data_IF_755361559664
#
_entry.id   IF_755361559664
#
_cell.length_a   1.000
_cell.length_b   1.000
_cell.length_c   1.000
_cell.angle_alpha   90.00
_cell.angle_beta   90.00
_cell.angle_gamma   90.00
#
_symmetry.space_group_name_H-M   'P 1'
#
loop_
_entity.id
_entity.type
_entity.pdbx_description
1 polymer ?
#
# COMPACT_ATOMS: atom_id res chain seq x y z
N UNK A 1 -1.35 7.27 -18.17
CA UNK A 1 -2.16 5.98 -18.40
C UNK A 1 -1.64 5.14 -17.12
N UNK A 2 -2.67 5.06 -16.61
CA UNK A 2 -2.57 4.26 -14.90
C UNK A 2 -2.78 2.51 -14.51
N UNK A 3 -2.12 1.99 -14.47
CA UNK A 3 -2.52 0.21 -14.86
C UNK A 3 -2.33 -0.13 -13.33
N UNK A 4 -3.05 0.26 -12.77
CA UNK A 4 -2.50 0.15 -11.03
C UNK A 4 -3.97 0.39 -10.28
N UNK A 5 -4.12 0.08 -8.70
CA UNK A 5 -5.29 0.08 -8.00
C UNK A 5 -5.75 1.22 -8.33
N UNK A 6 -6.69 1.71 -8.40
CA UNK A 6 -7.71 2.76 -8.92
C UNK A 6 -7.93 3.89 -7.69
N UNK A 7 -7.68 3.70 -6.28
CA UNK A 7 -7.37 4.55 -5.42
C UNK A 7 -6.28 5.07 -5.47
N UNK A 8 -5.35 4.98 -6.13
CA UNK A 8 -3.85 5.68 -6.46
C UNK A 8 -4.00 6.97 -7.18
N UNK A 9 -5.57 7.32 -8.00
CA UNK A 9 -5.96 8.31 -8.45
C UNK A 9 -6.08 9.64 -7.80
N UNK A 10 -6.62 10.02 -6.59
CA UNK A 10 -6.28 10.52 -5.54
C UNK A 10 -5.36 11.21 -5.38
N UNK A 11 -4.19 10.39 -5.18
CA UNK A 11 -3.10 10.91 -4.96
C UNK A 11 -1.99 11.72 -5.54
N UNK A 12 -2.64 10.95 -7.18
CA UNK A 12 -2.02 11.49 -8.68
C UNK A 12 -2.32 12.74 -9.01
N UNK A 13 -3.28 13.09 -8.83
CA UNK A 13 -4.25 14.44 -9.00
C UNK A 13 -3.49 15.62 -8.13
N UNK A 14 -3.53 14.74 -6.89
CA UNK A 14 -3.12 15.87 -5.98
C UNK A 14 -2.19 16.03 -5.94
N UNK A 15 -1.02 15.39 -6.13
CA UNK A 15 0.62 15.64 -6.52
C UNK A 15 0.94 16.46 -8.02
N UNK A 16 -0.14 16.79 -9.01
CA UNK A 16 0.03 17.04 -10.38
C UNK A 16 -1.80 17.24 -10.78
N UNK A 17 -2.06 18.25 -10.35
CA UNK A 17 -3.49 18.68 -10.71
C UNK A 17 -3.66 19.20 -12.22
N UNK A 18 -2.41 19.54 -12.79
CA UNK A 18 -2.75 20.00 -14.32
C UNK A 18 -2.77 18.86 -15.24
N UNK A 19 -2.66 17.65 -14.83
CA UNK A 19 -2.45 16.18 -15.69
C UNK A 19 -4.06 15.21 -15.92
N UNK A 20 -3.88 14.61 -16.75
CA UNK A 20 -4.89 13.64 -16.99
C UNK A 20 -4.43 12.36 -17.26
N UNK A 21 -5.40 11.54 -16.18
CA UNK A 21 -5.07 10.37 -15.93
C UNK A 21 -6.01 9.56 -16.30
N UNK A 22 -5.37 8.69 -17.22
CA UNK A 22 -6.38 7.66 -17.63
C UNK A 22 -6.34 6.40 -17.35
N UNK A 23 -6.98 6.09 -16.56
CA UNK A 23 -7.19 4.51 -15.90
C UNK A 23 -7.63 3.28 -17.30
N UNK A 24 -6.45 2.43 -16.96
CA UNK A 24 -7.00 1.02 -18.19
C UNK A 24 -8.10 0.34 -17.47
N UNK A 25 -9.25 0.25 -17.78
CA UNK A 25 -10.33 -0.96 -17.15
C UNK A 25 -10.03 -1.95 -17.34
N UNK A 26 -10.65 -3.00 -15.92
CA UNK A 26 -10.73 -3.90 -15.71
C UNK A 26 -11.94 -4.47 -16.94
N UNK A 27 -10.61 -5.89 -17.54
CA UNK A 27 -11.66 -6.66 -17.84
C UNK A 27 -12.49 -7.50 -17.34
N UNK A 28 -13.55 -8.60 -17.82
CA UNK A 28 -14.14 -10.00 -17.39
C UNK A 28 -13.31 -10.87 -16.57
N UNK A 29 -11.59 -10.57 -17.08
CA UNK A 29 -11.03 -11.74 -17.15
C UNK A 29 -9.99 -11.36 -15.99
N UNK A 30 -10.03 -9.91 -15.38
CA UNK A 30 -8.76 -9.49 -14.20
C UNK A 30 -9.72 -8.46 -13.51
N UNK A 31 -10.52 -8.63 -12.47
CA UNK A 31 -10.87 -7.75 -11.75
C UNK A 31 -9.51 -7.29 -10.96
N UNK A 32 -8.35 -7.36 -10.88
CA UNK A 32 -7.01 -7.22 -10.57
C UNK A 32 -6.81 -5.63 -10.08
N UNK A 33 -7.55 -4.63 -10.49
CA UNK A 33 -7.15 -3.14 -10.18
C UNK A 33 -8.25 -2.56 -9.36
N UNK A 34 -8.91 -3.50 -8.62
CA UNK A 34 -9.81 -3.18 -7.52
C UNK A 34 -9.63 -3.91 -6.21
N UNK A 35 -8.81 -3.73 -5.65
CA UNK A 35 -8.44 -4.48 -4.44
C UNK A 35 -9.15 -4.38 -3.55
N UNK A 36 -10.95 -4.91 -2.98
CA UNK A 36 -11.54 -5.23 -2.27
C UNK A 36 -10.72 -4.91 -0.48
N UNK A 37 -10.02 -5.74 -0.22
CA UNK A 37 -9.09 -5.92 1.07
C UNK A 37 -8.57 -4.46 1.07
N UNK A 38 -8.47 -3.37 0.38
CA UNK A 38 -7.54 -2.42 0.54
C UNK A 38 -8.67 -1.49 1.21
N UNK A 39 -9.99 -1.39 0.60
CA UNK A 39 -11.66 -1.02 0.88
C UNK A 39 -11.79 -0.93 2.12
N UNK A 40 -11.27 -2.32 2.89
CA UNK A 40 -11.68 -2.27 4.31
C UNK A 40 -11.84 -1.21 5.36
N UNK A 41 -10.74 -0.61 5.31
CA UNK A 41 -9.99 0.52 6.23
C UNK A 41 -11.22 1.79 5.73
N UNK A 42 -11.73 1.95 6.94
CA UNK A 42 -13.02 2.98 6.79
C UNK A 42 -12.73 3.98 7.98
N UNK A 43 -13.32 5.28 7.80
CA UNK A 43 -12.89 6.37 8.56
C UNK A 43 -13.63 6.30 10.06
N UNK A 44 -15.02 5.52 10.19
CA UNK A 44 -14.83 4.98 11.46
C UNK A 44 -14.25 3.55 11.94
N UNK A 45 -13.51 3.05 11.61
CA UNK A 45 -12.89 1.83 11.63
C UNK A 45 -11.20 2.73 12.12
N UNK A 46 -10.70 3.44 11.88
CA UNK A 46 -9.52 4.47 12.34
C UNK A 46 -9.68 5.02 13.60
N UNK A 47 -11.04 5.81 13.77
CA UNK A 47 -11.18 6.20 15.03
C UNK A 47 -11.60 5.29 16.22
N UNK A 48 -12.13 4.33 15.68
CA UNK A 48 -12.16 2.93 16.90
C UNK A 48 -10.76 2.53 16.78
N UNK A 49 -10.23 2.32 16.38
CA UNK A 49 -8.52 1.73 16.09
C UNK A 49 -7.98 2.77 17.09
N UNK A 50 -7.78 3.68 16.68
CA UNK A 50 -6.93 4.66 17.53
C UNK A 50 -7.88 5.03 19.07
N UNK A 51 -8.92 4.95 19.18
CA UNK A 51 -9.52 4.84 20.33
C UNK A 51 -9.36 4.16 21.32
N UNK A 52 -9.02 2.91 20.66
CA UNK A 52 -9.56 1.74 21.68
C UNK A 52 -8.03 0.68 21.31
N UNK A 53 -6.40 1.43 20.81
CA UNK A 53 -5.57 1.31 20.65
C UNK A 53 -5.56 -0.48 19.75
N UNK A 54 -6.79 -0.88 18.89
CA UNK A 54 -6.84 -2.04 18.56
C UNK A 54 -7.36 -2.09 16.68
N UNK A 55 -6.97 -3.22 15.94
CA UNK A 55 -6.79 -4.46 16.79
C UNK A 55 -4.62 -4.25 16.93
N UNK A 56 -4.04 -5.16 17.75
CA UNK A 56 -2.57 -5.11 17.66
C UNK A 56 -2.09 -6.62 17.62
N UNK A 57 -1.31 -6.42 16.30
CA UNK A 57 -0.70 -7.38 15.51
C UNK A 57 0.50 -8.02 16.05
N UNK A 58 0.31 -9.14 16.29
CA UNK A 58 1.48 -10.51 17.55
C UNK A 58 1.59 -11.02 15.89
N UNK A 59 2.82 -11.50 16.12
CA UNK A 59 3.62 -12.37 15.35
C UNK A 59 4.80 -12.81 16.23
N UNK A 60 4.90 -14.48 15.94
CA UNK A 60 5.98 -15.29 16.36
C UNK A 60 7.22 -14.08 16.48
N UNK A 61 8.38 -14.66 17.80
CA UNK A 61 9.18 -13.96 17.60
C UNK A 61 10.52 -14.66 16.17
N UNK A 62 10.36 -15.56 16.06
CA UNK A 62 11.43 -16.34 15.05
C UNK A 62 10.66 -15.82 13.55
N UNK A 63 9.25 -15.79 13.47
CA UNK A 63 8.72 -15.26 12.21
C UNK A 63 9.14 -13.71 11.79
N UNK A 64 9.07 -12.75 12.89
CA UNK A 64 9.54 -11.15 13.08
C UNK A 64 11.71 -11.69 12.71
N UNK A 65 11.71 -12.56 13.19
CA UNK A 65 13.67 -12.24 12.80
C UNK A 65 13.94 -13.04 11.29
N UNK A 66 13.07 -14.09 11.28
CA UNK A 66 13.27 -14.40 9.81
C UNK A 66 13.05 -13.30 8.85
N UNK A 67 12.01 -12.78 8.53
CA UNK A 67 11.57 -12.03 7.76
C UNK A 67 12.31 -10.57 8.03
N UNK A 68 12.70 -9.99 9.34
CA UNK A 68 13.85 -8.93 9.14
C UNK A 68 14.85 -9.03 7.85
N UNK A 69 15.57 -10.58 7.67
CA UNK A 69 16.70 -11.02 7.55
C UNK A 69 16.53 -10.09 5.97
N UNK A 70 15.62 -10.46 4.91
CA UNK A 70 15.05 -10.32 3.55
C UNK A 70 14.80 -8.92 3.56
N UNK A 71 14.04 -8.23 4.38
CA UNK A 71 13.71 -6.75 4.50
C UNK A 71 14.81 -5.35 4.65
N UNK A 72 15.92 -5.98 5.26
CA UNK A 72 17.07 -5.28 5.79
C UNK A 72 17.93 -5.37 4.62
N UNK A 73 18.17 -6.78 4.01
CA UNK A 73 19.17 -6.62 3.02
C UNK A 73 18.40 -5.68 1.50
N UNK A 74 16.96 -6.01 1.28
CA UNK A 74 16.52 -5.12 0.32
C UNK A 74 16.45 -3.98 0.88
N UNK A 75 16.50 -3.16 1.77
CA UNK A 75 17.06 -1.78 1.58
C UNK A 75 18.13 -1.34 1.99
N UNK A 76 19.26 -2.06 2.06
CA UNK A 76 20.44 -1.99 2.12
C UNK A 76 21.39 -1.89 0.45
N UNK A 77 20.32 -2.39 0.07
CA UNK A 77 20.69 -2.62 -1.81
C UNK A 77 20.01 -1.70 -1.87
N UNK A 78 18.84 -1.13 -1.86
CA UNK A 78 18.01 0.17 -2.32
C UNK A 78 19.33 1.42 -1.83
N UNK A 79 19.28 1.55 -0.42
CA UNK A 79 20.10 2.62 -0.07
C UNK A 79 21.79 2.77 -0.51
N UNK A 80 22.16 2.07 -1.10
CA UNK A 80 23.40 1.63 -2.11
C UNK A 80 23.28 2.01 -3.16
N UNK A 81 22.16 1.66 -3.97
CA UNK A 81 21.53 2.20 -5.19
C UNK A 81 21.13 4.10 -5.22
N UNK A 82 21.34 4.51 -3.97
CA UNK A 82 20.23 5.79 -3.59
C UNK A 82 19.16 5.90 -4.19
N UNK A 83 18.49 4.86 -4.12
CA UNK A 83 16.71 4.79 -4.44
C UNK A 83 15.79 5.28 -3.41
N UNK A 84 16.52 4.76 -1.62
CA UNK A 84 15.90 5.53 -0.47
C UNK A 84 17.09 6.22 0.27
N UNK A 85 16.75 7.25 1.26
CA UNK A 85 17.71 8.32 2.17
C UNK A 85 17.81 7.10 3.01
#
# INVERSE_FOLDING_TARGET
IVATETGIIHQMKKNSPGKDFLIVPADETCACNDCPYMKLNTMEKLYLCLKNEKPEIILADEVIEKAKIPINRMLDISRKLNLVK
#
